data_IF_553193558498
#
_entry.id   IF_553193558498
#
_cell.length_a   1.000
_cell.length_b   1.000
_cell.length_c   1.000
_cell.angle_alpha   90.00
_cell.angle_beta   90.00
_cell.angle_gamma   90.00
#
_symmetry.space_group_name_H-M   'P 1'
#
loop_
_entity.id
_entity.type
_entity.pdbx_description
1 polymer ?
#
# COMPACT_ATOMS: atom_id res chain seq x y z
N UNK A 1 47.90 13.22 -64.64
CA UNK A 1 47.08 12.53 -65.02
C UNK A 1 47.27 11.16 -65.88
N UNK A 2 46.31 9.75 -65.20
CA UNK A 2 45.65 9.56 -63.81
C UNK A 2 45.83 7.96 -63.88
N UNK A 3 46.06 7.67 -62.43
CA UNK A 3 45.54 6.60 -61.72
C UNK A 3 45.15 5.44 -62.76
N UNK A 4 45.77 4.34 -62.65
CA UNK A 4 45.36 2.94 -63.30
C UNK A 4 45.31 2.38 -61.45
N UNK A 5 43.71 2.40 -61.19
CA UNK A 5 43.52 1.72 -60.57
C UNK A 5 43.70 0.46 -59.84
N UNK A 6 44.09 0.02 -58.45
CA UNK A 6 44.26 -1.31 -57.84
C UNK A 6 43.36 -2.77 -58.70
N UNK A 7 43.85 -3.40 -59.04
CA UNK A 7 42.83 -4.58 -58.81
C UNK A 7 41.87 -5.11 -57.79
N UNK A 8 40.75 -5.56 -57.84
CA UNK A 8 39.77 -5.44 -57.01
C UNK A 8 40.22 -6.93 -56.49
N UNK A 9 40.34 -6.96 -55.01
CA UNK A 9 40.61 -7.99 -54.31
C UNK A 9 38.85 -8.69 -53.86
N UNK A 10 39.36 -9.86 -53.84
CA UNK A 10 37.94 -10.74 -52.82
C UNK A 10 37.18 -11.75 -53.43
N UNK A 11 37.79 -12.69 -53.06
CA UNK A 11 36.73 -13.84 -53.56
C UNK A 11 35.66 -13.35 -52.84
N UNK A 12 33.93 -13.21 -53.45
CA UNK A 12 32.66 -12.92 -52.91
C UNK A 12 32.65 -15.03 -52.63
N UNK A 13 32.81 -15.22 -51.51
CA UNK A 13 32.16 -16.39 -50.92
C UNK A 13 30.27 -16.36 -50.59
N UNK A 14 29.77 -16.59 -51.23
CA UNK A 14 28.22 -16.56 -51.21
C UNK A 14 27.96 -17.17 -49.82
N UNK A 15 27.85 -16.21 -48.43
CA UNK A 15 27.42 -17.12 -47.38
C UNK A 15 25.83 -16.57 -47.46
N UNK A 16 25.21 -17.95 -47.97
CA UNK A 16 24.05 -18.05 -47.31
C UNK A 16 23.21 -17.46 -46.80
N UNK A 17 21.36 -17.00 -47.08
CA UNK A 17 21.29 -15.97 -45.67
C UNK A 17 20.82 -17.27 -44.69
N UNK A 18 21.65 -16.35 -43.72
CA UNK A 18 21.07 -17.40 -42.04
C UNK A 18 19.52 -16.93 -42.03
N UNK A 19 18.90 -18.20 -42.10
CA UNK A 19 17.38 -17.49 -42.09
C UNK A 19 18.28 -17.47 -40.01
N UNK A 20 17.51 -16.28 -39.87
CA UNK A 20 17.47 -16.10 -38.15
C UNK A 20 15.90 -16.31 -37.93
N UNK A 21 15.37 -17.48 -37.84
CA UNK A 21 14.42 -17.93 -37.54
C UNK A 21 14.16 -17.15 -36.04
N UNK A 22 13.22 -16.19 -36.20
CA UNK A 22 13.07 -14.67 -35.24
C UNK A 22 12.00 -16.00 -34.37
N UNK A 23 12.26 -16.69 -33.31
CA UNK A 23 11.48 -17.14 -32.14
C UNK A 23 11.91 -16.51 -30.61
N UNK A 24 10.77 -15.32 -31.67
CA UNK A 24 10.54 -14.46 -30.12
C UNK A 24 9.08 -14.79 -30.13
N UNK A 25 8.90 -16.21 -29.21
CA UNK A 25 7.53 -15.98 -28.25
C UNK A 25 7.60 -14.90 -27.26
N UNK A 26 6.45 -13.87 -28.48
CA UNK A 26 5.68 -12.41 -27.43
C UNK A 26 5.92 -13.00 -26.34
N UNK A 27 6.72 -12.27 -25.09
CA UNK A 27 6.29 -12.51 -23.71
C UNK A 27 5.40 -11.89 -23.60
N UNK A 28 4.72 -12.46 -22.60
CA UNK A 28 3.13 -11.82 -22.01
C UNK A 28 3.30 -10.55 -21.86
N UNK A 29 2.45 -9.73 -22.59
CA UNK A 29 3.14 -8.01 -21.96
C UNK A 29 3.13 -8.06 -20.47
N UNK A 30 3.91 -7.68 -19.73
CA UNK A 30 4.03 -7.34 -18.48
C UNK A 30 2.87 -6.89 -17.96
N UNK A 31 2.36 -7.18 -17.19
CA UNK A 31 0.91 -6.61 -16.71
C UNK A 31 0.98 -5.21 -15.70
N UNK A 32 1.65 -4.19 -16.64
CA UNK A 32 1.57 -2.82 -16.40
C UNK A 32 -0.15 -1.94 -16.29
N UNK A 33 -0.76 -2.86 -15.85
CA UNK A 33 -1.87 -2.09 -15.05
C UNK A 33 -1.49 -0.94 -14.39
N UNK A 34 -0.81 -1.27 -13.53
CA UNK A 34 -0.32 -0.21 -12.17
C UNK A 34 0.13 0.56 -12.49
N UNK A 35 1.16 0.40 -13.84
CA UNK A 35 1.87 1.49 -14.22
C UNK A 35 1.10 2.49 -15.17
N UNK A 36 0.26 1.93 -15.47
CA UNK A 36 -0.63 2.91 -16.65
C UNK A 36 -1.59 3.67 -16.02
N UNK A 37 -2.25 3.11 -14.50
CA UNK A 37 -3.65 3.81 -13.54
C UNK A 37 -2.65 4.95 -12.35
N UNK A 38 -1.50 5.92 -13.68
CA UNK A 38 -0.98 6.72 -12.55
C UNK A 38 -1.72 8.41 -13.60
N UNK A 39 -2.98 8.71 -13.69
CA UNK A 39 -3.60 9.28 -13.94
C UNK A 39 -4.50 9.69 -13.02
N UNK A 40 -4.74 10.81 -12.62
CA UNK A 40 -5.15 12.00 -11.75
C UNK A 40 -6.81 11.33 -10.76
N UNK A 41 -6.67 10.17 -10.29
CA UNK A 41 -7.79 9.86 -9.47
C UNK A 41 -7.26 9.91 -8.21
N UNK A 42 -7.84 10.51 -7.54
CA UNK A 42 -8.35 10.54 -5.97
C UNK A 42 -7.66 9.31 -5.22
N UNK A 43 -6.53 9.23 -4.56
CA UNK A 43 -6.21 7.74 -4.11
C UNK A 43 -7.22 7.42 -3.53
N UNK A 44 -7.66 8.34 -2.83
CA UNK A 44 -9.02 7.73 -1.35
C UNK A 44 -10.13 7.31 -2.50
N UNK A 45 -10.86 7.63 -3.29
CA UNK A 45 -11.29 6.86 -4.57
C UNK A 45 -11.20 5.90 -5.01
N UNK A 46 -9.57 5.71 -5.06
CA UNK A 46 -9.31 4.39 -5.77
C UNK A 46 -9.46 3.43 -4.86
N UNK A 47 -9.02 3.78 -3.42
CA UNK A 47 -8.88 3.03 -2.65
C UNK A 47 -10.46 2.71 -1.89
N UNK A 48 -10.97 3.13 -1.80
CA UNK A 48 -12.58 2.90 -1.60
C UNK A 48 -13.54 1.97 -2.62
N UNK A 49 -12.72 2.16 -3.93
CA UNK A 49 -13.83 1.74 -4.88
C UNK A 49 -13.49 -0.02 -4.77
N UNK A 50 -12.79 -0.53 -4.19
CA UNK A 50 -12.39 -2.17 -4.02
C UNK A 50 -13.14 -2.69 -3.12
N UNK A 51 -13.69 -3.84 -3.17
CA UNK A 51 -14.81 -4.73 -2.29
C UNK A 51 -13.81 -5.09 -1.20
N UNK A 52 -12.96 -5.04 -1.51
CA UNK A 52 -11.55 -5.72 -0.56
C UNK A 52 -11.23 -5.04 1.01
N UNK A 53 -11.64 -3.68 0.61
CA UNK A 53 -11.11 -2.47 1.51
C UNK A 53 -12.47 -2.56 2.60
N UNK A 54 -13.46 -3.10 2.14
CA UNK A 54 -14.62 -2.75 2.99
C UNK A 54 -14.37 -3.44 4.46
N UNK A 55 -13.61 -4.90 4.45
CA UNK A 55 -13.91 -5.53 5.57
C UNK A 55 -12.31 -5.34 6.43
N UNK A 56 -11.40 -4.58 5.98
CA UNK A 56 -10.22 -3.79 6.36
C UNK A 56 -10.67 -2.55 7.12
N UNK A 57 -11.45 -1.88 6.75
CA UNK A 57 -11.85 -0.92 7.33
C UNK A 57 -12.83 -1.17 8.82
N UNK A 58 -13.64 -2.10 8.38
CA UNK A 58 -14.69 -2.54 9.45
C UNK A 58 -13.42 -2.73 10.86
N UNK A 59 -12.25 -3.79 10.13
CA UNK A 59 -11.68 -4.44 11.56
C UNK A 59 -10.69 -3.18 12.19
N UNK A 60 -10.45 -2.45 11.38
CA UNK A 60 -9.62 -1.44 12.02
C UNK A 60 -10.91 -0.13 12.76
N UNK A 61 -11.45 -0.20 12.22
CA UNK A 61 -12.37 0.66 13.19
C UNK A 61 -13.19 0.25 14.37
N UNK A 62 -13.27 -1.17 14.31
CA UNK A 62 -13.74 -1.79 15.74
C UNK A 62 -12.48 -1.87 16.71
N UNK A 63 -11.25 -2.19 16.35
CA UNK A 63 -9.98 -1.93 16.85
C UNK A 63 -10.11 -0.71 17.46
N UNK A 64 -10.24 0.66 16.36
CA UNK A 64 -10.10 2.01 17.10
C UNK A 64 -10.97 2.03 18.15
N UNK A 65 -12.59 1.77 17.87
CA UNK A 65 -13.58 1.65 18.74
C UNK A 65 -13.73 1.44 20.24
N UNK A 66 -12.68 0.12 19.99
CA UNK A 66 -12.54 -0.15 21.52
C UNK A 66 -11.43 0.00 21.91
N UNK A 67 -10.21 0.44 21.88
CA UNK A 67 -9.28 1.11 22.16
C UNK A 67 -9.63 2.33 22.37
N UNK A 68 -10.16 3.50 22.20
CA UNK A 68 -10.78 4.68 22.20
C UNK A 68 -12.03 4.01 23.25
N UNK A 69 -12.87 3.28 23.11
CA UNK A 69 -14.22 3.26 23.81
C UNK A 69 -13.52 2.69 25.57
N UNK A 70 -12.45 2.21 25.52
CA UNK A 70 -12.08 1.57 26.89
C UNK A 70 -11.32 2.94 27.31
N UNK A 71 -10.38 3.28 26.73
CA UNK A 71 -9.76 4.65 27.10
C UNK A 71 -10.63 5.58 28.16
N UNK A 72 -11.93 5.99 27.46
CA UNK A 72 -12.93 6.65 27.69
C UNK A 72 -13.38 6.35 28.57
N UNK A 73 -13.78 5.04 28.86
CA UNK A 73 -14.90 4.74 29.74
C UNK A 73 -13.70 4.56 31.10
N UNK A 74 -12.36 4.16 30.82
CA UNK A 74 -11.59 3.93 32.61
C UNK A 74 -11.32 5.72 32.31
N UNK A 75 -11.14 6.34 31.69
CA UNK A 75 -11.48 8.40 31.73
C UNK A 75 -12.57 8.44 32.82
N UNK A 76 -13.78 8.39 32.45
CA UNK A 76 -14.94 8.50 33.04
C UNK A 76 -15.47 8.41 34.04
N UNK A 77 -14.93 6.59 34.61
CA UNK A 77 -15.43 6.32 35.75
C UNK A 77 -14.23 6.48 36.84
N UNK A 78 -12.87 6.64 36.35
CA UNK A 78 -11.91 7.14 37.56
C UNK A 78 -12.15 7.99 38.50
N UNK A 79 -12.44 8.06 39.49
CA UNK A 79 -12.87 8.96 40.72
C UNK A 79 -11.56 10.21 40.30
N UNK A 80 -10.11 9.43 40.16
CA UNK A 80 -9.19 10.41 40.29
C UNK A 80 -9.34 11.33 38.93
N UNK A 81 -10.02 11.20 37.90
CA UNK A 81 -10.10 11.82 36.65
C UNK A 81 -11.34 12.79 36.88
N UNK A 82 -10.79 14.16 36.98
CA UNK A 82 -11.99 15.08 37.18
C UNK A 82 -12.98 15.44 35.86
N UNK A 83 -13.30 14.58 35.24
CA UNK A 83 -13.91 15.06 34.08
C UNK A 83 -15.53 14.97 34.41
N UNK A 84 -16.26 14.16 35.43
CA UNK A 84 -17.19 14.55 35.90
C UNK A 84 -16.90 15.06 37.39
N UNK A 85 -17.99 16.14 37.18
CA UNK A 85 -18.14 16.71 38.55
C UNK A 85 -19.05 16.55 39.22
N UNK A 86 -19.68 15.02 40.03
CA UNK A 86 -20.55 14.62 40.25
C UNK A 86 -19.49 13.63 40.82
N UNK A 87 -18.84 13.40 40.75
CA UNK A 87 -17.49 12.00 41.23
C UNK A 87 -16.07 12.83 41.67
N UNK A 88 -16.09 14.00 41.84
CA UNK A 88 -14.98 14.54 42.25
C UNK A 88 -14.95 14.16 44.04
N UNK A 89 -13.61 13.89 44.28
CA UNK A 89 -13.67 13.46 45.82
C UNK A 89 -14.43 11.91 46.00
N UNK A 90 -14.39 11.04 45.51
CA UNK A 90 -15.31 9.79 45.80
C UNK A 90 -14.07 9.14 46.62
N UNK A 91 -14.16 8.80 48.08
CA UNK A 91 -13.05 8.23 48.06
C UNK A 91 -12.64 6.54 47.89
N UNK A 92 -11.61 6.49 47.51
CA UNK A 92 -11.71 5.38 46.68
C UNK A 92 -11.36 4.36 47.00
N UNK A 93 -10.94 4.09 48.04
CA UNK A 93 -10.43 3.40 49.30
C UNK A 93 -10.42 3.94 51.03
N UNK A 94 -11.98 3.33 52.00
CA UNK A 94 -12.09 2.99 52.78
C UNK A 94 -11.45 1.41 53.39
N UNK A 95 -10.27 1.42 53.73
CA UNK A 95 -9.54 -0.01 54.66
C UNK A 95 -9.98 -0.10 55.97
N UNK A 96 -10.64 0.76 56.17
CA UNK A 96 -11.28 0.85 58.01
C UNK A 96 -12.96 0.56 57.67
N UNK A 97 -13.13 -0.52 58.48
CA UNK A 97 -14.33 -0.96 58.14
C UNK A 97 -15.54 -0.60 59.83
N UNK A 98 -15.84 0.86 59.38
CA UNK A 98 -16.57 1.77 60.09
C UNK A 98 -17.39 2.69 59.30
N UNK A 99 -18.64 2.28 59.35
CA UNK A 99 -19.45 3.49 58.53
C UNK A 99 -19.75 4.62 59.45
N UNK A 100 -19.94 5.83 58.33
CA UNK A 100 -20.77 6.87 59.47
C UNK A 100 -21.53 7.60 58.11
#
# INVERSE_FOLDING_TARGET
RTQMAKAFSRASWQRAPLSTQANTAAAPPISTTFLAKRGSGSFSKDWLSDPSTYPLLVTMAAAGALCTGTVVYCLRNSPDVRLVPNKKDAIIRNWTGTYH
#
